data_IF_520027048067
#
_entry.id   IF_520027048067
#
_cell.length_a   1.000
_cell.length_b   1.000
_cell.length_c   1.000
_cell.angle_alpha   90.00
_cell.angle_beta   90.00
_cell.angle_gamma   90.00
#
_symmetry.space_group_name_H-M   'P 1'
#
loop_
_entity.id
_entity.type
_entity.pdbx_description
1 polymer ?
#
# COMPACT_ATOMS: atom_id res chain seq x y z
N UNK A 1 38.82 18.31 -52.23
CA UNK A 1 38.56 18.33 -50.60
C UNK A 1 38.29 18.32 -50.11
N UNK A 2 37.40 18.72 -49.40
CA UNK A 2 36.98 19.95 -48.64
C UNK A 2 37.82 19.73 -47.26
N UNK A 3 38.33 20.67 -46.51
CA UNK A 3 39.39 20.20 -45.34
C UNK A 3 37.83 20.74 -43.83
N UNK A 4 37.52 20.01 -43.21
CA UNK A 4 36.44 19.81 -42.08
C UNK A 4 37.81 20.59 -41.17
N UNK A 5 37.50 21.87 -40.72
CA UNK A 5 38.17 22.50 -39.71
C UNK A 5 37.35 22.66 -38.61
N UNK A 6 37.60 22.00 -37.43
CA UNK A 6 36.53 22.03 -36.38
C UNK A 6 36.62 23.60 -35.27
N UNK A 7 35.74 23.66 -35.69
CA UNK A 7 35.18 25.43 -34.99
C UNK A 7 36.04 24.77 -33.06
N UNK A 8 36.79 26.02 -32.93
CA UNK A 8 37.07 25.94 -31.72
C UNK A 8 36.11 26.05 -30.53
N UNK A 9 35.63 24.74 -29.79
CA UNK A 9 34.25 23.95 -29.05
C UNK A 9 34.58 25.71 -27.48
N UNK A 10 36.12 25.95 -27.22
CA UNK A 10 36.38 26.87 -26.16
C UNK A 10 35.68 28.26 -26.45
N UNK A 11 35.16 28.73 -27.67
CA UNK A 11 34.81 30.01 -27.92
C UNK A 11 33.16 29.60 -28.12
N UNK A 12 32.63 28.00 -27.76
CA UNK A 12 31.22 28.23 -28.23
C UNK A 12 30.92 27.87 -26.62
N UNK A 13 32.10 27.35 -25.11
CA UNK A 13 31.21 27.13 -24.20
C UNK A 13 32.62 27.33 -23.42
N UNK A 14 32.35 28.14 -22.53
CA UNK A 14 33.03 27.93 -21.05
C UNK A 14 32.78 27.40 -20.36
N UNK A 15 34.36 26.81 -19.67
CA UNK A 15 34.31 25.98 -18.19
C UNK A 15 33.08 26.01 -17.22
N UNK A 16 32.84 27.72 -17.11
CA UNK A 16 31.73 28.34 -16.39
C UNK A 16 30.31 28.31 -16.86
N UNK A 17 30.28 28.20 -18.28
CA UNK A 17 28.88 27.34 -18.99
C UNK A 17 28.76 26.30 -18.52
N UNK A 18 29.74 25.47 -19.10
CA UNK A 18 29.73 24.01 -18.69
C UNK A 18 28.75 23.77 -17.46
N UNK A 19 29.58 24.91 -16.30
CA UNK A 19 29.32 24.77 -14.73
C UNK A 19 27.78 25.27 -14.65
N UNK A 20 27.26 26.12 -15.41
CA UNK A 20 25.88 26.60 -15.20
C UNK A 20 24.49 25.83 -16.06
N UNK A 21 25.06 24.81 -17.49
CA UNK A 21 24.00 24.24 -17.77
C UNK A 21 24.19 22.86 -17.19
N UNK A 22 24.99 22.35 -16.39
CA UNK A 22 25.22 21.31 -15.68
C UNK A 22 24.17 21.38 -14.18
N UNK A 23 24.47 22.60 -13.50
CA UNK A 23 23.83 22.59 -12.46
C UNK A 23 22.36 22.82 -12.77
N UNK A 24 21.99 23.61 -13.72
CA UNK A 24 20.24 23.29 -14.57
C UNK A 24 19.76 22.47 -14.54
N UNK A 25 20.73 20.97 -15.55
CA UNK A 25 20.36 19.69 -15.51
C UNK A 25 20.26 18.40 -14.78
N UNK A 26 21.02 19.29 -13.45
CA UNK A 26 20.91 18.46 -12.39
C UNK A 26 19.40 18.96 -11.66
N UNK A 27 19.55 20.29 -11.37
CA UNK A 27 18.13 20.65 -10.47
C UNK A 27 17.02 20.82 -11.49
N UNK A 28 16.64 20.40 -12.78
CA UNK A 28 15.81 20.02 -13.55
C UNK A 28 15.49 18.17 -13.32
N UNK A 29 16.45 17.81 -13.04
CA UNK A 29 16.51 16.11 -12.58
C UNK A 29 15.97 16.38 -11.10
N UNK A 30 16.91 16.98 -10.30
CA UNK A 30 15.99 16.98 -9.19
C UNK A 30 14.66 16.88 -8.58
N UNK A 31 14.30 17.93 -9.25
CA UNK A 31 12.59 19.02 -9.03
C UNK A 31 11.60 17.80 -9.91
N UNK A 32 11.62 17.43 -11.07
CA UNK A 32 11.02 16.00 -11.87
C UNK A 32 10.63 14.64 -10.60
N UNK A 33 12.18 14.12 -10.08
CA UNK A 33 12.09 13.10 -9.49
C UNK A 33 11.55 13.93 -8.04
N UNK A 34 11.51 14.53 -7.29
CA UNK A 34 10.82 14.99 -6.48
C UNK A 34 9.52 15.13 -6.23
N UNK A 35 8.64 15.63 -7.30
CA UNK A 35 7.41 15.88 -7.93
C UNK A 35 6.50 14.14 -8.15
N UNK A 36 7.61 14.01 -8.64
CA UNK A 36 6.90 12.04 -9.17
C UNK A 36 6.87 11.43 -7.70
N UNK A 37 7.83 11.22 -7.00
CA UNK A 37 7.89 10.71 -5.92
C UNK A 37 6.69 11.20 -4.78
N UNK A 38 6.58 12.75 -4.53
CA UNK A 38 5.37 12.98 -3.83
C UNK A 38 3.81 12.57 -4.45
N UNK A 39 4.00 12.41 -5.75
CA UNK A 39 2.67 11.94 -6.34
C UNK A 39 2.35 10.70 -6.47
N UNK A 40 3.63 9.50 -6.20
CA UNK A 40 3.43 8.26 -5.85
C UNK A 40 3.21 8.33 -4.26
N UNK A 41 3.44 8.93 -3.34
CA UNK A 41 3.52 8.86 -2.24
C UNK A 41 1.60 9.32 -1.61
N UNK A 42 1.82 10.34 -1.91
CA UNK A 42 0.48 10.63 -2.29
C UNK A 42 -1.18 9.87 -2.37
N UNK A 43 -0.62 9.28 -3.45
CA UNK A 43 -1.95 8.39 -3.94
C UNK A 43 -2.29 7.16 -3.06
N UNK A 44 -1.01 6.87 -2.09
CA UNK A 44 -1.53 5.74 -1.19
C UNK A 44 -1.87 6.46 0.46
N UNK A 45 -1.31 7.88 0.63
CA UNK A 45 -1.43 8.58 1.66
C UNK A 45 -2.41 8.05 2.68
N UNK A 46 -3.86 8.22 1.90
CA UNK A 46 -4.90 8.27 2.83
C UNK A 46 -5.20 6.23 3.41
N UNK A 47 -4.41 5.58 2.60
CA UNK A 47 -4.80 4.36 2.93
C UNK A 47 -3.77 4.04 4.31
N UNK A 48 -2.37 4.36 4.22
CA UNK A 48 -1.44 4.46 5.38
C UNK A 48 -1.82 4.84 6.10
N UNK A 49 -2.44 6.18 6.10
CA UNK A 49 -2.90 7.31 7.40
C UNK A 49 -4.43 6.27 8.15
N UNK A 50 -5.00 5.98 7.61
CA UNK A 50 -5.92 4.62 7.96
C UNK A 50 -5.56 3.41 8.90
N UNK A 51 -4.27 2.92 8.18
CA UNK A 51 -3.74 1.98 9.08
C UNK A 51 -3.14 2.03 9.75
N UNK A 52 -2.27 3.53 9.97
CA UNK A 52 -1.34 3.92 11.21
C UNK A 52 -2.44 4.29 12.27
N UNK A 53 -3.37 4.63 12.00
CA UNK A 53 -4.34 5.18 12.95
C UNK A 53 -5.09 3.74 13.59
N UNK A 54 -5.77 2.33 12.81
CA UNK A 54 -6.22 1.13 13.54
C UNK A 54 -4.75 0.70 14.47
N UNK A 55 -3.83 0.52 13.79
CA UNK A 55 -2.58 0.27 15.11
C UNK A 55 -2.26 0.98 15.80
N UNK A 56 -2.98 2.56 16.17
CA UNK A 56 -2.25 3.03 17.11
C UNK A 56 -3.77 2.88 18.47
N UNK A 57 -4.86 2.22 17.68
CA UNK A 57 -5.64 1.52 18.36
C UNK A 57 -5.12 0.39 19.04
N UNK A 58 -4.53 -0.24 18.21
CA UNK A 58 -4.42 -1.78 18.59
C UNK A 58 -3.21 -1.60 20.30
N UNK A 59 -2.09 -0.26 19.65
CA UNK A 59 -1.11 0.16 20.36
C UNK A 59 -2.10 0.23 22.26
N UNK A 60 -3.28 1.04 22.48
CA UNK A 60 -4.35 1.30 23.43
C UNK A 60 -4.54 -0.02 24.03
N UNK A 61 -5.11 -0.69 22.77
CA UNK A 61 -5.87 -2.49 23.73
C UNK A 61 -4.43 -3.22 23.48
N UNK A 62 -3.28 -3.23 23.90
CA UNK A 62 -1.89 -3.60 24.44
C UNK A 62 -1.83 -3.63 25.60
N UNK A 63 -2.02 -1.56 26.02
CA UNK A 63 -2.19 -1.02 27.50
C UNK A 63 -3.21 -2.07 28.49
N UNK A 64 -4.21 -2.63 27.45
CA UNK A 64 -4.84 -2.95 28.83
C UNK A 64 -5.26 -4.83 28.50
N UNK A 65 -4.14 -5.50 28.12
CA UNK A 65 -4.12 -6.82 27.74
C UNK A 65 -5.59 -7.33 26.87
N UNK A 66 -5.69 -6.69 25.90
CA UNK A 66 -6.80 -6.94 24.84
C UNK A 66 -6.47 -7.20 23.81
N UNK A 67 -5.14 -7.42 23.51
CA UNK A 67 -4.65 -7.72 22.20
C UNK A 67 -5.07 -8.81 20.88
N UNK A 68 -5.57 -9.86 21.94
CA UNK A 68 -5.72 -11.48 21.73
C UNK A 68 -7.29 -11.80 21.29
N UNK A 69 -8.01 -11.98 20.43
CA UNK A 69 -9.00 -12.59 20.84
C UNK A 69 -9.76 -13.40 21.93
N UNK A 70 -8.97 -14.51 22.01
CA UNK A 70 -8.77 -15.34 23.63
C UNK A 70 -8.88 -14.30 24.64
N UNK A 71 -7.86 -13.38 24.96
CA UNK A 71 -8.38 -12.38 26.08
C UNK A 71 -9.44 -11.98 26.02
N UNK A 72 -10.63 -11.92 25.18
CA UNK A 72 -11.87 -11.17 25.53
C UNK A 72 -13.22 -11.77 26.52
N UNK A 73 -12.78 -11.20 27.31
CA UNK A 73 -14.24 -11.88 28.19
C UNK A 73 -15.77 -12.08 27.86
N UNK A 74 -16.02 -11.12 26.76
CA UNK A 74 -17.38 -11.05 26.33
C UNK A 74 -17.61 -12.10 25.54
N UNK A 75 -16.09 -12.54 24.74
CA UNK A 75 -16.02 -13.74 23.51
C UNK A 75 -16.14 -15.23 24.52
N UNK A 76 -15.65 -14.92 25.76
CA UNK A 76 -15.22 -16.20 26.14
C UNK A 76 -16.65 -16.55 27.06
N UNK A 77 -16.97 -15.80 27.59
CA UNK A 77 -18.49 -16.01 28.37
C UNK A 77 -19.31 -16.27 27.15
N UNK A 78 -19.79 -16.06 26.27
CA UNK A 78 -20.27 -16.52 24.68
C UNK A 78 -20.41 -18.26 24.50
N UNK A 79 -19.11 -18.52 24.42
CA UNK A 79 -18.45 -19.97 24.07
C UNK A 79 -18.75 -20.55 25.63
N UNK A 80 -18.89 -19.92 27.00
CA UNK A 80 -19.12 -20.59 28.19
C UNK A 80 -21.04 -20.86 28.48
N UNK A 81 -21.46 -19.86 27.84
CA UNK A 81 -23.19 -19.99 28.12
C UNK A 81 -23.37 -21.12 27.10
N UNK A 82 -23.00 -20.76 25.82
CA UNK A 82 -23.49 -22.19 24.91
C UNK A 82 -22.86 -23.46 25.08
N UNK A 83 -22.11 -23.72 26.09
CA UNK A 83 -21.66 -24.27 26.60
C UNK A 83 -20.94 -25.39 25.10
N UNK A 84 -19.96 -24.46 24.42
CA UNK A 84 -18.94 -25.42 23.11
C UNK A 84 -17.72 -24.98 23.39
N UNK A 85 -17.24 -25.59 22.28
CA UNK A 85 -15.55 -24.55 22.57
C UNK A 85 -15.61 -24.51 20.83
N UNK A 86 -14.32 -23.70 20.48
CA UNK A 86 -13.91 -23.40 18.55
C UNK A 86 -13.99 -24.78 18.21
N UNK A 87 -14.80 -24.88 17.28
CA UNK A 87 -14.89 -25.88 16.34
C UNK A 87 -15.63 -27.01 16.82
N UNK A 88 -16.37 -27.06 17.98
CA UNK A 88 -17.35 -27.61 18.43
C UNK A 88 -18.48 -27.92 17.78
N UNK A 89 -20.12 -28.74 17.78
CA UNK A 89 -21.27 -28.98 16.64
C UNK A 89 -21.86 -27.59 16.68
N UNK A 90 -22.00 -26.77 17.78
CA UNK A 90 -22.99 -25.53 17.91
C UNK A 90 -21.89 -24.87 17.03
N UNK A 91 -21.10 -24.60 17.58
CA UNK A 91 -19.98 -23.54 16.96
C UNK A 91 -19.84 -23.65 15.29
N UNK A 92 -19.98 -25.09 14.68
CA UNK A 92 -19.83 -25.48 13.16
C UNK A 92 -21.10 -24.83 13.38
N UNK A 93 -22.56 -25.05 13.21
CA UNK A 93 -24.09 -24.90 12.57
C UNK A 93 -24.03 -23.68 12.87
N UNK A 94 -23.57 -22.53 13.88
CA UNK A 94 -23.64 -21.28 14.16
C UNK A 94 -23.01 -20.10 13.10
N UNK A 95 -21.62 -20.77 13.89
CA UNK A 95 -20.60 -19.91 13.02
C UNK A 95 -19.50 -20.55 11.94
N UNK A 96 -19.68 -21.59 11.56
CA UNK A 96 -19.38 -21.84 10.01
C UNK A 96 -20.59 -21.83 9.11
N UNK A 97 -20.13 -22.03 7.95
CA UNK A 97 -21.14 -22.38 6.72
C UNK A 97 -20.47 -23.34 5.81
N UNK A 98 -21.56 -24.08 5.17
CA UNK A 98 -21.35 -25.22 4.62
C UNK A 98 -21.49 -25.12 3.30
N UNK A 99 -21.80 -23.99 2.63
CA UNK A 99 -22.01 -23.48 1.03
C UNK A 99 -20.94 -23.12 0.88
N UNK A 100 -20.10 -23.35 0.16
CA UNK A 100 -19.49 -22.76 -0.93
C UNK A 100 -19.66 -23.69 -2.49
N UNK A 101 -20.31 -22.81 -2.59
CA UNK A 101 -20.21 -23.02 -4.50
C UNK A 101 -19.49 -22.43 -5.79
N UNK A 102 -18.78 -23.18 -6.16
CA UNK A 102 -18.17 -23.06 -7.46
C UNK A 102 -19.21 -22.26 -8.54
N UNK A 103 -18.54 -20.89 -8.76
CA UNK A 103 -18.93 -19.98 -8.95
C UNK A 103 -18.32 -20.00 -11.03
N UNK A 104 -17.28 -20.67 -11.06
CA UNK A 104 -16.74 -20.72 -12.35
C UNK A 104 -17.81 -21.30 -13.48
N UNK A 105 -19.15 -22.36 -12.75
CA UNK A 105 -19.70 -22.77 -14.08
C UNK A 105 -20.74 -22.14 -13.74
N UNK A 106 -21.00 -21.29 -12.66
CA UNK A 106 -22.55 -20.48 -12.80
C UNK A 106 -22.73 -19.84 -14.16
N UNK A 107 -23.51 -21.08 -15.05
CA UNK A 107 -24.51 -20.29 -16.39
C UNK A 107 -25.43 -18.87 -15.85
N UNK A 108 -24.78 -17.96 -15.34
CA UNK A 108 -25.61 -16.77 -15.13
C UNK A 108 -25.43 -16.08 -16.52
N UNK A 109 -26.52 -15.94 -17.48
CA UNK A 109 -27.05 -15.34 -18.77
C UNK A 109 -26.75 -14.05 -18.83
N UNK A 110 -25.45 -13.68 -18.11
CA UNK A 110 -25.58 -12.29 -18.27
C UNK A 110 -23.82 -12.35 -19.34
N UNK A 111 -23.94 -12.00 -20.78
CA UNK A 111 -23.37 -11.56 -21.79
C UNK A 111 -23.12 -10.20 -21.60
N UNK A 112 -21.42 -10.20 -20.50
CA UNK A 112 -21.18 -8.97 -20.47
C UNK A 112 -20.29 -8.64 -21.85
N UNK A 113 -21.41 -7.31 -22.01
CA UNK A 113 -21.06 -6.64 -23.40
C UNK A 113 -19.78 -5.60 -23.03
#
# INVERSE_FOLDING_TARGET
>A
MAKYVEKKVGLLFSRRDFLKVAGVGVSAIAISGYVLTDIVKKRKSYISMRQAGLYNDDKRLQKVNLTASHQNPSALRAYKDLNTEPMGEVAEELLHTNVYVDRMNLKLGVKHA
#
